data_IF_833270016054
#
_entry.id   IF_833270016054
#
_cell.length_a   1.000
_cell.length_b   1.000
_cell.length_c   1.000
_cell.angle_alpha   90.00
_cell.angle_beta   90.00
_cell.angle_gamma   90.00
#
_symmetry.space_group_name_H-M   'P 1'
#
loop_
_entity.id
_entity.type
_entity.pdbx_description
1 polymer ?
#
# COMPACT_ATOMS: atom_id res chain seq x y z
N UNK A 1 12.03 16.21 -14.43
CA UNK A 1 11.59 14.67 -14.76
C UNK A 1 10.88 14.79 -13.26
N UNK A 2 9.84 13.84 -13.16
CA UNK A 2 8.90 13.86 -12.12
C UNK A 2 9.54 12.86 -11.11
N UNK A 3 9.05 12.90 -9.67
CA UNK A 3 9.40 12.76 -8.50
C UNK A 3 8.06 11.75 -7.96
N UNK A 4 8.78 10.62 -7.41
CA UNK A 4 7.77 10.84 -6.32
C UNK A 4 6.91 11.40 -5.31
N UNK A 5 7.57 12.35 -5.18
CA UNK A 5 6.72 13.40 -3.93
C UNK A 5 5.65 14.17 -4.45
N UNK A 6 5.73 14.21 -6.37
CA UNK A 6 4.69 15.14 -6.38
C UNK A 6 3.69 13.92 -7.04
N UNK A 7 3.51 13.04 -6.77
CA UNK A 7 2.46 11.49 -7.05
C UNK A 7 1.92 11.21 -5.80
N UNK A 8 2.51 11.13 -4.73
CA UNK A 8 2.82 10.25 -3.23
C UNK A 8 0.99 10.90 -3.03
N UNK A 9 0.81 9.82 -2.13
CA UNK A 9 -0.61 10.33 -1.57
C UNK A 9 0.21 10.48 0.13
N UNK A 10 0.47 12.00 0.46
CA UNK A 10 0.88 12.44 1.59
C UNK A 10 0.02 11.83 2.85
N UNK A 11 0.99 11.65 3.69
CA UNK A 11 0.22 11.42 5.17
C UNK A 11 -0.70 10.00 5.09
N UNK A 12 -0.23 8.87 4.68
CA UNK A 12 -1.33 7.91 4.47
C UNK A 12 -1.67 7.48 5.81
N UNK A 13 -2.56 6.56 5.87
CA UNK A 13 -3.18 6.17 6.86
C UNK A 13 -1.85 5.24 7.50
N UNK A 14 -1.95 5.30 9.01
CA UNK A 14 -0.90 4.20 9.73
C UNK A 14 -1.37 2.90 10.78
N UNK A 15 -0.72 2.27 11.11
CA UNK A 15 -0.98 1.53 12.42
C UNK A 15 0.25 1.76 12.79
N UNK A 16 0.04 1.43 14.30
CA UNK A 16 1.26 0.98 15.18
C UNK A 16 1.55 -0.43 15.04
N UNK A 17 2.65 -1.16 15.75
CA UNK A 17 2.59 -2.68 15.68
C UNK A 17 1.70 -3.52 16.37
N UNK A 18 0.77 -2.64 17.77
CA UNK A 18 0.04 -3.22 18.76
C UNK A 18 -1.20 -3.45 18.05
N UNK A 19 -1.38 -2.46 16.99
CA UNK A 19 -2.61 -2.69 16.62
C UNK A 19 -3.38 -4.15 16.55
N UNK A 20 -4.86 -4.01 16.19
CA UNK A 20 -5.13 -5.35 16.25
C UNK A 20 -5.53 -5.71 14.11
N UNK A 21 -5.37 -6.79 14.26
CA UNK A 21 -6.19 -6.99 13.05
C UNK A 21 -7.47 -6.37 12.39
N UNK A 22 -8.61 -6.69 13.53
CA UNK A 22 -9.65 -5.98 13.49
C UNK A 22 -9.36 -4.66 13.05
N UNK A 23 -8.14 -3.65 13.57
CA UNK A 23 -8.70 -2.74 13.31
C UNK A 23 -7.85 -2.17 11.92
N UNK A 24 -7.03 -2.62 11.68
CA UNK A 24 -6.41 -3.01 10.52
C UNK A 24 -7.61 -3.15 9.36
N UNK A 25 -8.08 -4.28 9.29
CA UNK A 25 -9.38 -4.12 8.58
C UNK A 25 -10.33 -3.44 8.14
N UNK A 26 -11.02 -2.92 9.40
CA UNK A 26 -11.84 -2.24 9.39
C UNK A 26 -11.11 -0.46 8.75
N UNK A 27 -9.45 -0.38 9.21
CA UNK A 27 -9.21 1.30 8.56
C UNK A 27 -9.22 1.26 6.69
N UNK A 28 -9.20 -0.82 6.97
CA UNK A 28 -8.67 -0.72 4.81
C UNK A 28 -10.28 -0.82 4.49
N UNK A 29 -11.28 -0.89 4.98
CA UNK A 29 -12.86 -1.22 4.56
C UNK A 29 -13.45 0.41 4.41
N UNK A 30 -13.15 1.15 5.49
CA UNK A 30 -13.55 2.53 5.86
C UNK A 30 -12.84 3.81 4.40
N UNK A 31 -11.82 3.50 4.30
CA UNK A 31 -10.96 4.36 3.44
C UNK A 31 -10.95 3.27 2.07
N UNK A 32 -11.16 2.46 1.39
CA UNK A 32 -11.00 1.51 0.37
C UNK A 32 -9.27 1.60 0.05
N UNK A 33 -8.51 1.18 1.23
CA UNK A 33 -7.43 0.93 1.08
C UNK A 33 -6.81 -0.61 0.65
N UNK A 34 -5.60 -1.05 0.59
CA UNK A 34 -5.50 -2.60 0.42
C UNK A 34 -3.85 -2.62 1.23
N UNK A 35 -3.30 -1.42 1.74
CA UNK A 35 -2.03 -1.24 2.63
C UNK A 35 -2.01 -0.26 3.56
N UNK A 36 -1.78 -0.64 4.44
CA UNK A 36 -1.55 0.34 5.55
C UNK A 36 0.36 0.28 6.19
N UNK A 37 0.90 1.31 5.93
CA UNK A 37 2.29 1.12 6.90
C UNK A 37 1.80 1.38 8.06
N UNK A 38 3.37 0.26 9.16
CA UNK A 38 3.15 0.31 9.90
C UNK A 38 4.35 0.76 10.77
N UNK A 39 3.93 1.95 11.63
CA UNK A 39 4.98 2.94 12.10
C UNK A 39 5.26 2.63 13.73
N UNK A 40 6.43 3.16 14.10
CA UNK A 40 6.90 3.61 15.31
C UNK A 40 6.09 4.33 16.20
N UNK A 41 6.00 4.36 17.47
CA UNK A 41 5.64 5.89 18.36
C UNK A 41 6.36 7.16 17.91
N UNK A 42 7.39 6.78 17.19
CA UNK A 42 8.30 7.75 17.25
C UNK A 42 8.24 8.14 15.18
N UNK A 43 7.49 7.36 14.35
CA UNK A 43 6.87 8.00 13.31
C UNK A 43 7.75 7.58 11.99
N UNK A 44 8.95 6.52 12.56
CA UNK A 44 9.38 5.71 11.90
C UNK A 44 9.28 4.09 11.39
N UNK A 45 9.03 3.81 10.11
CA UNK A 45 8.79 2.86 9.02
C UNK A 45 9.20 1.88 9.81
N UNK A 46 8.32 0.65 10.28
CA UNK A 46 8.82 -0.64 10.85
C UNK A 46 8.03 -1.71 10.01
N UNK A 47 7.27 -1.39 9.53
CA UNK A 47 6.43 -2.62 8.39
C UNK A 47 5.12 -2.33 7.37
N UNK A 48 4.71 -2.85 7.02
CA UNK A 48 3.68 -3.39 6.00
C UNK A 48 2.65 -4.11 5.93
N UNK A 49 1.38 -3.72 5.99
CA UNK A 49 0.32 -4.63 6.13
C UNK A 49 -0.53 -4.52 4.48
N UNK A 50 -0.69 -5.94 4.17
CA UNK A 50 -2.01 -5.63 2.89
C UNK A 50 -2.97 -6.27 3.24
N UNK A 51 -3.76 -5.93 2.36
CA UNK A 51 -5.48 -6.74 2.42
C UNK A 51 -4.81 -8.38 2.45
N UNK A 52 -4.02 -8.93 1.67
CA UNK A 52 -3.76 -9.91 1.47
C UNK A 52 -2.82 -10.67 2.76
N UNK A 53 -2.04 -9.79 3.47
CA UNK A 53 -1.81 -10.50 4.45
C UNK A 53 -2.85 -10.61 5.83
N UNK A 54 -3.96 -10.04 5.74
CA UNK A 54 -5.47 -10.12 6.36
C UNK A 54 -5.95 -10.93 6.27
N UNK A 55 -6.47 -11.54 4.87
CA UNK A 55 -7.10 -12.56 4.24
C UNK A 55 -6.09 -14.05 4.87
N UNK A 56 -4.76 -14.08 4.48
CA UNK A 56 -4.12 -15.27 5.27
C UNK A 56 -4.07 -15.24 6.76
N UNK A 57 -3.83 -14.71 7.33
CA UNK A 57 -3.97 -14.39 8.74
C UNK A 57 -5.05 -15.13 9.08
N UNK A 58 -6.74 -14.37 8.80
CA UNK A 58 -8.27 -14.98 9.13
C UNK A 58 -8.34 -16.27 8.80
N UNK A 59 -7.60 -16.97 7.94
CA UNK A 59 -7.49 -18.39 7.57
C UNK A 59 -7.11 -19.31 8.46
N UNK A 60 -6.33 -18.71 8.79
CA UNK A 60 -5.11 -19.23 10.16
C UNK A 60 -6.07 -19.09 11.09
N UNK A 61 -6.92 -18.12 11.52
CA UNK A 61 -7.60 -17.89 12.61
C UNK A 61 -8.58 -18.74 12.46
N UNK A 62 -9.21 -19.15 11.47
CA UNK A 62 -10.39 -19.91 11.53
C UNK A 62 -9.70 -21.52 11.68
N UNK A 63 -8.67 -21.78 10.86
CA UNK A 63 -8.36 -23.24 11.62
C UNK A 63 -8.20 -23.48 13.13
N UNK A 64 -7.38 -22.37 13.50
CA UNK A 64 -6.97 -22.40 14.80
C UNK A 64 -8.30 -22.81 15.68
N UNK A 65 -9.44 -21.85 15.59
CA UNK A 65 -11.26 -21.75 16.11
C UNK A 65 -11.35 -23.19 15.89
N UNK A 66 -11.00 -24.14 14.81
CA UNK A 66 -11.59 -25.28 14.43
C UNK A 66 -10.78 -26.64 15.41
N UNK A 67 -9.71 -25.83 15.78
CA UNK A 67 -8.29 -26.96 16.77
C UNK A 67 -8.91 -26.47 17.97
N UNK A 68 -9.64 -25.81 18.74
CA UNK A 68 -10.23 -25.42 19.52
C UNK A 68 -9.30 -24.11 20.63
N UNK A 69 -9.21 -23.85 19.33
CA UNK A 69 -7.67 -22.42 20.01
C UNK A 69 -8.56 -21.25 19.78
N UNK A 70 -9.05 -20.81 21.01
CA UNK A 70 -9.49 -19.38 20.89
C UNK A 70 -8.60 -17.80 20.83
N UNK A 71 -8.22 -17.52 19.49
CA UNK A 71 -7.88 -16.62 19.31
C UNK A 71 -8.38 -15.48 17.93
N UNK A 72 -9.03 -14.79 18.74
CA UNK A 72 -10.02 -13.61 17.78
C UNK A 72 -9.07 -12.82 17.17
N UNK A 73 -9.38 -12.24 16.09
CA UNK A 73 -8.65 -11.06 15.20
C UNK A 73 -8.40 -9.84 16.32
N UNK A 74 -9.36 -9.47 17.57
CA UNK A 74 -9.11 -8.51 18.55
C UNK A 74 -7.83 -8.55 19.08
N UNK A 75 -7.01 -9.68 19.37
CA UNK A 75 -6.27 -9.96 20.14
C UNK A 75 -4.97 -10.37 18.89
N UNK A 76 -4.97 -10.49 17.98
CA UNK A 76 -3.40 -11.08 16.89
C UNK A 76 -3.69 -9.58 16.60
N UNK A 77 -1.66 -9.35 17.09
CA UNK A 77 -1.12 -7.78 16.79
C UNK A 77 -0.48 -7.68 15.41
N UNK A 78 -0.79 -6.61 14.82
CA UNK A 78 -0.27 -6.57 13.15
C UNK A 78 1.49 -6.63 13.27
N UNK A 79 1.93 -6.78 14.55
CA UNK A 79 3.24 -7.16 13.93
C UNK A 79 3.48 -8.44 13.58
N UNK A 80 2.68 -9.50 14.21
CA UNK A 80 2.76 -10.71 13.97
C UNK A 80 2.83 -11.14 12.52
N UNK A 81 1.67 -10.16 11.73
CA UNK A 81 1.78 -10.35 10.05
C UNK A 81 2.52 -9.78 9.05
N UNK A 82 2.54 -8.27 9.24
CA UNK A 82 3.60 -7.30 8.42
C UNK A 82 4.45 -7.66 7.94
N UNK A 83 4.75 -7.35 6.72
CA UNK A 83 5.72 -7.82 6.21
C UNK A 83 7.11 -6.83 7.12
N UNK A 84 8.41 -7.20 7.41
CA UNK A 84 9.24 -6.58 7.81
C UNK A 84 10.53 -7.35 7.27
N UNK A 85 12.23 -6.80 6.66
CA UNK A 85 11.99 -4.92 6.48
C UNK A 85 11.03 -4.99 5.45
N UNK A 86 10.59 -3.80 4.89
CA UNK A 86 10.11 -2.86 3.61
C UNK A 86 10.77 -2.66 2.77
N UNK A 87 10.38 -2.65 2.00
CA UNK A 87 11.51 -1.78 0.52
C UNK A 87 10.23 -0.31 0.86
N UNK A 88 11.16 0.14 0.09
CA UNK A 88 11.02 1.72 0.28
C UNK A 88 11.24 2.23 -0.61
N UNK A 89 10.96 3.58 -1.48
CA UNK A 89 11.84 4.65 -1.73
C UNK A 89 11.54 6.00 -1.34
N UNK A 90 12.26 6.95 -1.63
CA UNK A 90 12.80 7.69 -1.24
C UNK A 90 11.93 8.89 -2.12
N UNK A 91 11.49 9.89 -1.70
CA UNK A 91 10.74 10.90 -1.77
C UNK A 91 10.84 11.69 -3.04
N UNK A 92 12.64 11.89 -3.21
CA UNK A 92 13.16 12.08 -4.63
C UNK A 92 13.27 11.58 -5.22
N UNK A 93 12.95 9.97 -5.09
CA UNK A 93 12.84 8.83 -6.59
C UNK A 93 12.52 9.92 -7.81
N UNK A 94 12.80 9.20 -8.95
CA UNK A 94 12.48 9.75 -10.38
C UNK A 94 11.35 8.37 -10.11
N UNK A 95 10.05 8.80 -10.65
CA UNK A 95 8.74 8.52 -10.62
C UNK A 95 8.86 7.19 -11.58
N UNK A 96 9.74 7.13 -13.10
CA UNK A 96 9.64 6.44 -14.42
C UNK A 96 10.47 4.89 -13.52
N UNK A 97 11.37 5.35 -12.35
CA UNK A 97 12.08 4.14 -12.31
C UNK A 97 11.41 3.49 -10.79
N UNK A 98 10.51 4.50 -9.86
CA UNK A 98 9.86 3.58 -8.96
C UNK A 98 8.58 3.06 -9.78
N UNK A 99 7.93 3.56 -10.89
CA UNK A 99 7.32 2.31 -11.71
C UNK A 99 7.85 1.27 -12.01
N UNK A 100 8.95 1.36 -12.52
CA UNK A 100 10.01 -0.23 -13.24
C UNK A 100 10.00 -0.44 -11.63
N UNK A 101 10.68 -0.25 -10.75
CA UNK A 101 10.97 -1.52 -9.65
C UNK A 101 9.50 -2.28 -8.97
N UNK A 102 8.63 -1.03 -9.20
CA UNK A 102 6.74 -2.10 -8.74
C UNK A 102 7.10 -2.52 -9.74
N UNK A 103 6.60 -2.46 -11.38
CA UNK A 103 6.66 -3.97 -12.16
C UNK A 103 7.58 -5.31 -12.06
N UNK A 104 8.66 -4.76 -12.05
CA UNK A 104 9.91 -5.88 -11.79
C UNK A 104 9.65 -6.65 -10.65
N UNK A 105 9.23 -6.05 -9.70
CA UNK A 105 9.10 -7.06 -8.77
C UNK A 105 7.94 -7.39 -7.75
N UNK A 106 7.09 -7.01 -8.67
CA UNK A 106 5.67 -7.36 -7.96
C UNK A 106 4.93 -6.81 -7.42
N UNK A 107 5.34 -5.73 -7.22
CA UNK A 107 4.76 -4.84 -5.71
C UNK A 107 3.73 -3.98 -6.04
N UNK A 108 2.77 -3.79 -4.91
CA UNK A 108 1.57 -3.16 -5.10
C UNK A 108 1.49 -1.93 -4.66
N UNK A 109 2.44 -1.61 -3.53
CA UNK A 109 2.79 -0.61 -3.03
C UNK A 109 4.45 -0.05 -2.64
N UNK A 110 4.28 0.97 -2.33
CA UNK A 110 6.21 1.94 -2.14
C UNK A 110 5.50 2.27 -0.52
N UNK A 111 5.74 2.29 0.45
CA UNK A 111 5.90 3.23 1.02
C UNK A 111 7.16 4.32 1.24
N UNK A 112 7.17 5.61 1.09
CA UNK A 112 7.58 6.81 0.49
C UNK A 112 8.35 7.52 1.98
N UNK A 113 9.74 7.24 2.06
CA UNK A 113 10.60 7.65 3.11
C UNK A 113 11.20 8.90 3.12
N UNK A 114 11.43 9.49 3.93
CA UNK A 114 12.82 10.13 3.86
C UNK A 114 13.47 10.60 5.68
N UNK A 115 14.65 9.90 5.60
CA UNK A 115 15.08 9.56 6.47
C UNK A 115 14.80 8.29 7.15
N UNK A 116 14.15 7.55 6.76
CA UNK A 116 13.55 6.55 7.75
C UNK A 116 11.91 6.64 8.07
N UNK A 117 11.54 7.80 8.15
CA UNK A 117 10.72 8.23 8.56
C UNK A 117 9.31 8.39 7.25
N UNK A 118 8.37 7.91 7.19
CA UNK A 118 7.59 7.57 6.44
C UNK A 118 6.75 9.46 5.87
N UNK A 119 6.97 9.40 5.12
CA UNK A 119 6.20 10.60 4.48
C UNK A 119 4.91 10.54 3.38
N UNK A 120 4.60 9.59 3.04
CA UNK A 120 3.74 9.01 1.78
C UNK A 120 4.03 7.89 1.54
N UNK A 121 3.03 7.14 0.36
CA UNK A 121 2.64 6.35 -0.19
C UNK A 121 2.14 6.02 -1.60
N UNK A 122 2.96 4.99 -2.61
CA UNK A 122 2.46 5.33 -3.35
C UNK A 122 2.22 3.87 -3.96
N UNK A 123 1.35 3.89 -4.91
CA UNK A 123 0.48 2.02 -5.17
C UNK A 123 0.26 2.56 -6.82
N UNK A 124 0.25 1.09 -6.73
CA UNK A 124 -0.04 0.55 -8.71
C UNK A 124 -0.82 1.52 -8.64
N UNK A 125 -2.12 1.33 -8.16
CA UNK A 125 -3.36 2.38 -9.03
C UNK A 125 -2.77 4.11 -9.07
N UNK A 126 -2.06 4.53 -8.04
CA UNK A 126 -1.38 5.63 -8.78
C UNK A 126 -0.83 5.52 -10.46
N UNK A 127 -0.18 4.83 -10.53
CA UNK A 127 0.28 4.60 -12.17
C UNK A 127 -0.52 4.34 -12.87
N UNK A 128 -1.93 3.45 -12.80
CA UNK A 128 -3.05 3.54 -13.84
C UNK A 128 -3.88 4.49 -14.12
N UNK A 129 -3.61 5.49 -12.78
CA UNK A 129 -4.42 6.91 -12.49
C UNK A 129 -3.28 7.84 -14.02
N UNK A 130 -2.21 7.51 -13.74
CA UNK A 130 -1.21 8.67 -14.35
C UNK A 130 -1.63 7.94 -16.19
N UNK A 131 -1.48 6.48 -16.20
CA UNK A 131 -1.75 5.97 -17.21
C UNK A 131 -3.44 6.12 -18.05
N UNK A 132 -4.18 6.35 -17.40
CA UNK A 132 -5.54 6.99 -17.70
C UNK A 132 -5.41 7.97 -18.49
N UNK A 133 -5.12 8.88 -18.04
CA UNK A 133 -4.82 10.63 -17.82
C UNK A 133 -3.51 10.84 -19.10
N UNK A 134 -2.56 10.44 -19.13
CA UNK A 134 -1.80 10.13 -20.06
C UNK A 134 -2.61 9.65 -21.95
N UNK A 135 -3.22 8.84 -21.49
CA UNK A 135 -3.65 8.57 -22.42
C UNK A 135 -4.90 9.27 -23.13
N UNK A 136 -5.59 9.79 -22.02
CA UNK A 136 -6.69 11.37 -22.75
C UNK A 136 -6.06 11.66 -23.35
N UNK A 137 -5.01 12.71 -22.85
CA UNK A 137 -4.02 13.44 -23.48
C UNK A 137 -3.68 12.99 -25.26
N UNK A 138 -3.14 11.50 -25.33
CA UNK A 138 -3.01 11.36 -26.35
C UNK A 138 -4.05 11.27 -27.39
N UNK A 139 -5.26 10.58 -26.85
CA UNK A 139 -6.34 10.39 -27.61
C UNK A 139 -6.91 12.01 -27.76
N UNK A 140 -7.36 13.30 -27.02
CA UNK A 140 -7.47 14.10 -27.25
C UNK A 140 -6.49 14.97 -28.89
N UNK A 141 -5.38 14.57 -28.78
CA UNK A 141 -4.04 15.09 -29.48
C UNK A 141 -4.89 14.48 -31.25
N UNK A 142 -5.49 13.12 -31.61
CA UNK A 142 -5.35 12.83 -32.54
C UNK A 142 -6.43 13.00 -33.17
N UNK A 143 -6.94 13.69 -34.50
CA UNK A 143 -7.89 13.31 -35.27
C UNK A 143 -9.29 12.24 -34.87
N UNK A 144 -10.42 12.67 -35.04
CA UNK A 144 -11.34 11.46 -34.67
C UNK A 144 -11.69 10.92 -35.51
N UNK A 145 -10.79 10.33 -36.12
CA UNK A 145 -10.64 9.34 -36.94
C UNK A 145 -11.17 7.84 -37.00
N UNK A 146 -11.21 7.59 -35.63
CA UNK A 146 -11.81 6.09 -34.94
C UNK A 146 -12.69 6.63 -33.33
N UNK A 147 -13.69 6.40 -34.07
CA UNK A 147 -14.65 7.01 -32.72
C UNK A 147 -15.35 5.33 -32.41
N UNK A 148 -14.98 4.56 -31.61
CA UNK A 148 -15.31 3.27 -31.20
C UNK A 148 -16.38 3.82 -30.18
N UNK A 149 -17.72 3.67 -30.61
CA UNK A 149 -18.72 3.38 -29.67
C UNK A 149 -19.57 2.35 -29.54
#
# INVERSE_FOLDING_TARGET
MLSVAEIMTREPYTLGPENSLAEARQLMAEHHIRHIPVVSGEGCLIGLVSHRDLLAAADSTVLAEQRGVTATENYVAISSIMTSPVQTVDEQAGLRGTAMHLQKNKLGCLPVVREGRLVGIITDSDFVAIAISLMEQLEASEPDEFDFD
#
